data_IF_495369588405
#
_entry.id   IF_495369588405
#
_cell.length_a   1.000
_cell.length_b   1.000
_cell.length_c   1.000
_cell.angle_alpha   90.00
_cell.angle_beta   90.00
_cell.angle_gamma   90.00
#
_symmetry.space_group_name_H-M   'P 1'
#
loop_
_entity.id
_entity.type
_entity.pdbx_description
1 polymer ?
#
# COMPACT_ATOMS: atom_id res chain seq x y z
N UNK A 1 12.33 11.89 -1.33
CA UNK A 1 11.07 11.41 -0.89
C UNK A 1 10.80 9.38 -1.27
N UNK A 2 10.70 8.99 -0.80
CA UNK A 2 10.94 7.22 -1.05
C UNK A 2 9.81 6.57 -1.43
N UNK A 3 9.89 5.69 -2.06
CA UNK A 3 9.05 4.71 -2.84
C UNK A 3 8.98 3.32 -1.77
N UNK A 4 7.63 2.72 -1.68
CA UNK A 4 7.78 1.11 -1.31
C UNK A 4 6.79 0.71 -2.01
N UNK A 5 6.65 -0.88 -2.69
CA UNK A 5 5.89 -1.54 -3.32
C UNK A 5 5.12 -2.72 -2.13
N UNK A 6 4.25 -3.27 -2.31
CA UNK A 6 3.63 -4.03 -1.97
C UNK A 6 2.97 -4.91 -2.94
N UNK A 7 3.29 -6.09 -3.05
CA UNK A 7 2.93 -7.17 -3.97
C UNK A 7 1.61 -8.40 -4.12
N UNK A 8 0.76 -8.48 -4.78
CA UNK A 8 -0.45 -9.45 -4.63
C UNK A 8 -0.27 -10.66 -5.67
N UNK A 9 -0.48 -11.46 -4.88
CA UNK A 9 -0.83 -12.71 -6.09
C UNK A 9 -2.08 -12.91 -5.75
N UNK A 10 -2.88 -12.71 -7.35
CA UNK A 10 -4.35 -12.91 -7.68
C UNK A 10 -4.68 -13.89 -8.82
N UNK A 11 -6.00 -14.29 -8.56
CA UNK A 11 -6.69 -15.38 -9.41
C UNK A 11 -6.27 -14.33 -10.89
N UNK A 12 -5.92 -15.33 -11.70
CA UNK A 12 -5.94 -14.86 -13.06
C UNK A 12 -7.68 -14.62 -13.64
N UNK A 13 -7.50 -13.77 -14.54
CA UNK A 13 -8.57 -13.55 -15.26
C UNK A 13 -9.82 -12.70 -14.49
N UNK A 14 -9.56 -12.10 -13.43
CA UNK A 14 -10.46 -11.04 -12.35
C UNK A 14 -10.06 -9.59 -12.54
N UNK A 15 -9.00 -9.18 -13.40
CA UNK A 15 -8.50 -8.02 -13.99
C UNK A 15 -9.66 -7.14 -13.52
N UNK A 16 -10.74 -6.76 -14.51
CA UNK A 16 -11.71 -5.49 -14.50
C UNK A 16 -12.59 -5.76 -12.87
N UNK A 17 -12.94 -6.81 -12.38
CA UNK A 17 -13.46 -7.04 -11.28
C UNK A 17 -12.42 -5.94 -10.00
N UNK A 18 -11.66 -6.82 -10.20
CA UNK A 18 -10.04 -5.94 -9.11
C UNK A 18 -10.26 -4.47 -9.27
N UNK A 19 -10.12 -3.88 -10.74
CA UNK A 19 -10.30 -2.96 -11.12
C UNK A 19 -11.54 -1.85 -10.32
N UNK A 20 -12.75 -2.41 -10.39
CA UNK A 20 -13.96 -2.04 -9.53
C UNK A 20 -13.34 -1.68 -8.23
N UNK A 21 -13.09 -2.52 -7.70
CA UNK A 21 -12.90 -2.67 -6.06
C UNK A 21 -11.82 -1.32 -5.54
N UNK A 22 -11.23 -1.08 -6.87
CA UNK A 22 -10.26 0.55 -6.43
C UNK A 22 -10.94 1.52 -6.94
N UNK A 23 -11.84 1.69 -8.03
CA UNK A 23 -12.28 2.56 -8.51
C UNK A 23 -13.20 3.33 -7.11
N UNK A 24 -13.94 2.57 -6.49
CA UNK A 24 -14.37 3.21 -5.29
C UNK A 24 -13.48 3.56 -4.13
N UNK A 25 -12.08 2.85 -4.02
CA UNK A 25 -11.42 3.00 -3.22
C UNK A 25 -10.81 5.07 -3.20
N UNK A 26 -11.61 5.64 -2.08
CA UNK A 26 -11.55 6.85 -1.56
C UNK A 26 -10.10 7.18 -1.16
N UNK A 27 -9.34 8.28 -1.42
CA UNK A 27 -8.13 8.69 -0.21
C UNK A 27 -8.54 8.99 0.73
N UNK A 28 -7.77 8.47 1.74
CA UNK A 28 -7.36 9.24 3.06
C UNK A 28 -8.03 10.24 3.47
N UNK A 29 -8.63 10.57 4.06
CA UNK A 29 -9.65 12.05 4.79
C UNK A 29 -8.07 12.69 5.46
N UNK A 30 -7.12 12.37 5.33
CA UNK A 30 -5.59 12.85 5.99
C UNK A 30 -4.56 12.33 5.48
N UNK A 31 -3.60 12.76 4.97
CA UNK A 31 -2.22 12.61 4.35
C UNK A 31 -1.00 12.74 5.25
N UNK A 32 -1.13 13.34 6.48
CA UNK A 32 -0.55 13.52 7.42
C UNK A 32 -0.97 12.13 8.51
N UNK A 33 0.05 11.81 8.92
CA UNK A 33 -0.35 10.57 9.52
C UNK A 33 0.91 10.88 11.12
N UNK A 34 0.02 10.44 12.22
CA UNK A 34 0.56 10.88 13.49
C UNK A 34 1.57 10.03 14.16
N UNK A 35 2.63 10.52 14.79
CA UNK A 35 4.11 9.82 15.35
C UNK A 35 3.07 8.81 16.66
N UNK A 36 4.09 7.84 17.45
CA UNK A 36 3.84 8.26 18.71
C UNK A 36 3.45 9.13 19.95
N UNK A 37 4.34 10.05 19.49
CA UNK A 37 4.59 11.15 20.41
C UNK A 37 3.12 12.61 19.96
N UNK A 38 2.27 12.20 18.94
CA UNK A 38 1.66 13.23 18.35
C UNK A 38 1.79 14.53 17.48
N UNK A 39 3.13 13.98 17.36
CA UNK A 39 4.17 14.89 15.76
C UNK A 39 3.94 14.11 14.80
N UNK A 40 3.89 14.81 13.71
CA UNK A 40 4.03 14.45 12.32
C UNK A 40 4.84 13.20 11.85
N UNK A 41 4.87 11.96 12.00
CA UNK A 41 5.18 10.38 11.44
C UNK A 41 5.85 10.66 10.09
N UNK A 42 4.81 10.71 9.39
CA UNK A 42 5.21 11.15 8.30
C UNK A 42 3.52 11.06 7.35
N UNK A 43 3.78 11.05 6.01
CA UNK A 43 2.74 11.77 4.75
C UNK A 43 3.11 10.65 3.53
N UNK A 44 1.38 10.76 3.46
CA UNK A 44 0.99 9.80 1.98
C UNK A 44 1.01 10.64 1.23
N UNK A 45 1.80 10.79 0.14
CA UNK A 45 2.10 11.51 -1.37
C UNK A 45 1.33 11.18 -2.22
N UNK A 46 0.93 9.97 -2.35
CA UNK A 46 0.27 9.26 -3.15
C UNK A 46 0.19 7.78 -3.20
N UNK A 47 -0.81 7.03 -4.03
CA UNK A 47 -1.08 5.48 -3.82
C UNK A 47 -0.95 5.23 -5.61
N UNK A 48 -0.42 4.26 -6.12
CA UNK A 48 -0.78 3.43 -7.24
C UNK A 48 -0.71 2.15 -7.57
N UNK A 49 -1.89 1.35 -7.64
CA UNK A 49 -1.82 0.46 -8.02
C UNK A 49 -2.09 -0.44 -9.21
N UNK A 50 -1.11 -1.52 -9.76
CA UNK A 50 -1.07 -1.48 -11.06
C UNK A 50 -1.27 -3.39 -10.76
N UNK A 51 -2.21 -4.06 -11.99
CA UNK A 51 -2.24 -5.36 -12.14
C UNK A 51 -1.48 -5.80 -13.80
N UNK A 52 -1.22 -6.75 -13.55
CA UNK A 52 -0.78 -7.84 -14.70
C UNK A 52 -1.02 -9.05 -14.55
N UNK A 53 -1.47 -10.08 -14.97
CA UNK A 53 -1.79 -11.62 -15.41
C UNK A 53 -2.06 -11.48 -13.46
N UNK A 54 -1.47 -12.88 -13.05
CA UNK A 54 -1.72 -12.94 -11.40
C UNK A 54 -0.96 -11.92 -10.71
N UNK A 55 -0.38 -10.66 -11.15
CA UNK A 55 0.63 -10.40 -10.16
C UNK A 55 0.31 -8.29 -10.10
N UNK A 56 -0.80 -8.41 -9.04
CA UNK A 56 -0.60 -6.86 -8.51
C UNK A 56 -0.05 -6.18 -7.73
N UNK A 57 0.69 -4.86 -7.81
CA UNK A 57 1.67 -4.26 -7.22
C UNK A 57 0.87 -3.10 -6.30
N UNK A 58 0.98 -2.84 -5.44
CA UNK A 58 0.38 -1.24 -4.77
C UNK A 58 1.68 -0.48 -4.64
N UNK A 59 1.77 0.53 -5.25
CA UNK A 59 3.14 1.45 -4.72
C UNK A 59 2.51 2.31 -4.16
N UNK A 60 3.29 3.01 -2.80
CA UNK A 60 3.09 3.85 -2.04
C UNK A 60 4.53 4.65 -1.98
N UNK A 61 4.02 6.35 -2.59
CA UNK A 61 4.86 7.62 -2.50
C UNK A 61 4.51 8.34 -0.91
N UNK A 62 5.50 8.27 -0.21
CA UNK A 62 5.44 9.35 1.18
C UNK A 62 6.87 9.14 1.27
N UNK A 63 6.54 10.29 2.65
CA UNK A 63 7.45 11.14 3.59
C UNK A 63 7.61 10.10 4.93
N UNK A 64 8.98 10.71 5.92
CA UNK A 64 8.95 9.98 6.84
C UNK A 64 9.53 8.52 6.70
N UNK A 65 9.02 7.75 8.07
CA UNK A 65 9.33 6.62 8.16
C UNK A 65 8.03 6.06 8.24
N UNK A 66 8.67 4.54 6.98
CA UNK A 66 7.59 4.21 6.22
C UNK A 66 6.88 2.68 7.59
N UNK A 67 7.72 2.69 8.33
CA UNK A 67 7.00 1.27 9.21
C UNK A 67 5.59 2.18 10.25
N UNK A 68 5.70 3.17 10.37
CA UNK A 68 4.74 3.99 11.17
C UNK A 68 3.57 4.06 9.91
N UNK A 69 3.66 4.34 8.59
CA UNK A 69 2.94 5.05 7.74
C UNK A 69 2.14 3.26 7.54
N UNK A 70 2.89 2.48 7.82
CA UNK A 70 2.27 1.31 6.97
C UNK A 70 1.37 0.34 8.07
N UNK A 71 1.83 1.08 9.92
CA UNK A 71 0.78 0.66 10.72
C UNK A 71 -0.01 1.64 10.87
N UNK A 72 0.04 2.57 10.40
CA UNK A 72 -1.26 3.97 9.92
C UNK A 72 -2.12 3.26 9.07
N UNK A 73 -1.92 3.00 7.80
CA UNK A 73 -2.68 2.54 6.61
C UNK A 73 -3.70 1.50 7.05
N UNK A 74 -2.77 -0.12 7.78
CA UNK A 74 -3.85 -0.91 8.27
C UNK A 74 -4.66 -0.75 9.29
N UNK A 75 -4.46 0.35 9.69
CA UNK A 75 -5.92 0.91 10.81
C UNK A 75 -7.09 1.90 10.05
N UNK A 76 -6.88 2.02 8.99
CA UNK A 76 -7.74 2.80 7.67
C UNK A 76 -9.36 1.76 7.19
N UNK A 77 -10.02 2.66 7.34
CA UNK A 77 -11.50 1.69 7.32
C UNK A 77 -11.23 1.17 5.78
N UNK A 78 -11.11 2.36 5.05
CA UNK A 78 -11.08 2.39 3.14
C UNK A 78 -9.80 1.52 2.99
N UNK A 79 -8.98 0.64 3.54
CA UNK A 79 -8.23 -0.13 3.69
C UNK A 79 -8.84 -1.27 4.06
N UNK A 80 -9.83 -1.84 4.88
CA UNK A 80 -9.94 -3.04 5.21
C UNK A 80 -11.03 -3.62 4.44
N UNK A 81 -11.92 -2.34 3.65
CA UNK A 81 -13.10 -1.98 2.70
C UNK A 81 -12.15 -3.15 1.02
N UNK A 82 -11.58 -2.56 1.00
CA UNK A 82 -10.59 -2.59 -0.30
C UNK A 82 -10.23 -4.40 0.07
N UNK A 83 -9.50 -4.63 0.97
CA UNK A 83 -9.30 -5.88 1.58
C UNK A 83 -10.44 -7.40 1.58
N UNK A 84 -11.22 -6.80 2.29
CA UNK A 84 -12.57 -7.35 2.60
C UNK A 84 -13.27 -7.67 0.62
N UNK A 85 -13.44 -6.92 0.06
CA UNK A 85 -13.49 -7.22 -1.51
C UNK A 85 -12.80 -7.85 -2.35
N UNK A 86 -11.42 -7.43 -2.21
CA UNK A 86 -9.98 -7.98 -2.74
C UNK A 86 -9.70 -9.55 -2.13
N UNK A 87 -10.04 -9.94 -0.99
CA UNK A 87 -10.10 -11.39 -0.61
C UNK A 87 -10.61 -12.37 -1.34
N UNK A 88 -11.68 -12.45 -1.95
CA UNK A 88 -11.94 -13.70 -2.80
C UNK A 88 -11.23 -13.83 -4.12
N UNK A 89 -10.50 -12.93 -4.73
CA UNK A 89 -9.58 -12.71 -5.71
C UNK A 89 -8.14 -13.02 -5.69
N UNK A 90 -7.85 -13.17 -4.17
CA UNK A 90 -6.57 -13.76 -3.98
C UNK A 90 -6.22 -14.84 -4.22
N UNK A 91 -4.89 -16.03 -4.56
CA UNK A 91 -4.48 -16.94 -4.52
C UNK A 91 -4.04 -17.21 -3.27
N UNK A 92 -3.79 -16.38 -2.08
CA UNK A 92 -3.53 -16.77 -0.81
C UNK A 92 -4.62 -16.05 0.09
N UNK A 93 -5.94 -16.84 0.81
CA UNK A 93 -6.10 -15.89 1.91
C UNK A 93 -5.55 -15.18 3.02
N UNK A 94 -5.94 -14.18 3.46
CA UNK A 94 -4.87 -13.40 4.19
C UNK A 94 -5.52 -13.24 5.63
N UNK A 95 -5.22 -13.63 6.87
CA UNK A 95 -5.36 -13.11 7.99
C UNK A 95 -5.04 -11.42 8.27
N UNK A 96 -5.77 -10.86 7.61
CA UNK A 96 -5.26 -8.97 7.99
C UNK A 96 -6.39 -8.48 8.72
N UNK A 97 -7.15 -9.25 9.46
CA UNK A 97 -8.26 -8.58 10.93
C UNK A 97 -7.76 -8.41 11.98
N UNK A 98 -6.46 -8.43 11.68
CA UNK A 98 -5.63 -8.51 12.89
C UNK A 98 -4.34 -7.23 12.83
N UNK A 99 -3.74 -6.13 13.50
CA UNK A 99 -2.97 -5.39 13.15
C UNK A 99 -1.82 -6.17 13.19
N UNK A 100 -1.26 -7.34 14.14
CA UNK A 100 -0.07 -7.76 13.78
C UNK A 100 -0.26 -8.65 12.75
N UNK A 101 -1.51 -9.51 12.37
CA UNK A 101 -1.50 -10.17 11.05
C UNK A 101 -1.07 -9.15 9.14
N UNK A 102 -1.78 -8.29 9.61
CA UNK A 102 -1.18 -7.49 8.59
C UNK A 102 -0.22 -6.26 8.58
N UNK A 103 0.27 -6.47 9.50
CA UNK A 103 1.80 -6.02 9.81
C UNK A 103 2.47 -7.03 9.06
N UNK A 104 3.07 -8.40 9.81
CA UNK A 104 3.42 -9.33 9.12
C UNK A 104 3.13 -9.82 7.60
N UNK A 105 1.82 -9.65 7.04
CA UNK A 105 1.73 -9.82 5.88
C UNK A 105 2.54 -8.96 4.40
N UNK A 106 2.11 -7.31 5.81
CA UNK A 106 2.77 -6.22 4.82
C UNK A 106 4.64 -6.47 4.47
N UNK A 107 4.88 -6.66 5.58
CA UNK A 107 6.45 -6.90 5.31
C UNK A 107 6.34 -8.33 4.73
N UNK A 108 6.04 -8.95 4.64
CA UNK A 108 6.44 -10.37 3.54
C UNK A 108 6.00 -10.07 2.30
N UNK A 109 5.23 -8.85 1.96
CA UNK A 109 4.87 -8.79 0.74
C UNK A 109 5.45 -7.52 -0.03
N UNK A 110 5.80 -6.65 0.98
CA UNK A 110 6.98 -5.28 0.93
C UNK A 110 8.19 -6.14 -0.29
N UNK A 111 8.26 -5.24 -1.44
CA UNK A 111 9.15 -5.60 -2.36
C UNK A 111 10.33 -4.89 -2.03
N UNK A 112 11.79 -5.40 -1.85
CA UNK A 112 12.91 -4.88 -2.23
C UNK A 112 12.98 -4.00 -2.97
N UNK A 113 13.56 -2.40 -2.99
CA UNK A 113 13.28 -1.50 -3.03
C UNK A 113 15.38 -1.66 -3.86
N UNK A 114 15.07 -1.56 -5.18
CA UNK A 114 16.70 -1.47 -6.10
C UNK A 114 17.32 -0.07 -6.32
N UNK A 115 16.35 0.39 -6.84
CA UNK A 115 16.51 2.03 -6.59
C UNK A 115 15.41 2.32 -6.88
N UNK A 116 15.41 4.29 -6.56
CA UNK A 116 14.59 5.46 -6.66
C UNK A 116 15.50 6.47 -7.07
N UNK A 117 14.64 7.14 -7.72
CA UNK A 117 14.79 8.65 -8.36
C UNK A 117 13.73 9.38 -8.69
N UNK A 118 14.39 10.52 -8.48
CA UNK A 118 13.11 11.77 -8.12
C UNK A 118 13.80 12.77 -8.87
N UNK A 119 12.78 14.17 -9.03
CA UNK A 119 13.24 15.13 -9.90
C UNK A 119 14.38 15.93 -8.72
N UNK A 120 14.41 15.42 -7.24
CA UNK A 120 15.55 16.03 -6.42
C UNK A 120 16.80 15.25 -7.02
N UNK A 121 16.97 13.50 -7.53
CA UNK A 121 18.26 13.27 -7.63
C UNK A 121 18.86 13.50 -8.93
N UNK A 122 18.31 14.67 -10.04
CA UNK A 122 18.99 15.15 -10.96
C UNK A 122 20.52 15.88 -10.62
N UNK A 123 21.38 15.38 -11.12
CA UNK A 123 22.93 15.61 -11.18
C UNK A 123 22.56 17.53 -11.44
N UNK A 124 23.79 18.05 -10.36
CA UNK A 124 23.58 19.53 -10.74
C UNK A 124 24.69 19.51 -12.12
N UNK A 125 24.32 20.34 -13.17
CA UNK A 125 25.45 20.01 -14.09
C UNK A 125 26.50 20.88 -13.70
#
# INVERSE_FOLDING_TARGET
MPFAAVTYRVKPGHEDEIAEIFRDFKRVDTPVLPGRDGSAAGRLLGTAVFIKDDVMVRVIHYEGDFSAIAGHMARQQGVHTVEKRLAPYLVEQRDTRTEEGFEKYFRNATMRVLTQLSADDHPAA
#
